data_IF_066202487555
#
_entry.id   IF_066202487555
#
_cell.length_a   1.000
_cell.length_b   1.000
_cell.length_c   1.000
_cell.angle_alpha   90.00
_cell.angle_beta   90.00
_cell.angle_gamma   90.00
#
_symmetry.space_group_name_H-M   'P 1'
#
loop_
_entity.id
_entity.type
_entity.pdbx_description
1 polymer ?
#
# COMPACT_ATOMS: atom_id res chain seq x y z
N UNK A 1 60.79 -37.20 -42.49
CA UNK A 1 61.08 -35.83 -42.11
C UNK A 1 60.71 -35.21 -41.05
N UNK A 2 61.65 -34.63 -40.18
CA UNK A 2 61.09 -33.75 -38.71
C UNK A 2 59.91 -34.08 -37.75
N UNK A 3 60.38 -34.62 -36.78
CA UNK A 3 60.70 -33.74 -35.56
C UNK A 3 59.73 -32.83 -34.83
N UNK A 4 59.54 -33.34 -33.80
CA UNK A 4 58.44 -33.20 -32.56
C UNK A 4 58.79 -31.60 -31.92
N UNK A 5 57.71 -30.73 -31.22
CA UNK A 5 58.36 -29.64 -30.96
C UNK A 5 56.82 -29.17 -29.67
N UNK A 6 56.44 -29.56 -28.37
CA UNK A 6 55.61 -28.97 -27.58
C UNK A 6 56.58 -28.19 -27.09
N UNK A 7 56.37 -26.70 -27.08
CA UNK A 7 56.92 -25.72 -25.94
C UNK A 7 55.02 -24.60 -25.41
N UNK A 8 55.04 -25.28 -24.28
CA UNK A 8 55.11 -24.34 -22.74
C UNK A 8 55.12 -23.12 -22.98
N UNK A 9 54.27 -22.71 -21.97
CA UNK A 9 53.17 -21.28 -21.73
C UNK A 9 54.07 -20.00 -21.47
N UNK A 10 54.24 -19.44 -21.64
CA UNK A 10 54.84 -17.77 -21.09
C UNK A 10 54.01 -17.00 -20.51
N UNK A 11 53.56 -16.85 -19.50
CA UNK A 11 52.86 -15.21 -18.90
C UNK A 11 53.75 -14.29 -19.00
N UNK A 12 52.59 -13.20 -19.70
CA UNK A 12 53.86 -11.68 -19.56
C UNK A 12 52.22 -11.13 -18.54
N UNK A 13 52.60 -11.02 -17.78
CA UNK A 13 52.02 -9.27 -17.34
C UNK A 13 52.44 -8.13 -17.60
N UNK A 14 51.73 -7.45 -18.24
CA UNK A 14 51.91 -6.10 -18.82
C UNK A 14 51.30 -5.13 -17.17
N UNK A 15 51.94 -4.38 -16.72
CA UNK A 15 51.66 -3.45 -15.63
C UNK A 15 51.93 -1.78 -16.75
N UNK A 16 50.67 -1.29 -16.72
CA UNK A 16 50.65 0.11 -17.26
C UNK A 16 49.91 0.89 -16.92
N UNK A 17 49.72 1.83 -16.31
CA UNK A 17 49.66 3.36 -15.93
C UNK A 17 48.59 3.48 -16.31
N UNK A 18 47.80 4.38 -15.62
CA UNK A 18 46.14 5.41 -15.98
C UNK A 18 46.50 6.34 -17.14
N UNK A 19 45.33 6.47 -17.60
CA UNK A 19 44.96 8.15 -17.81
C UNK A 19 43.68 8.47 -17.41
N UNK A 20 43.61 9.30 -16.58
CA UNK A 20 42.25 10.05 -15.86
C UNK A 20 42.30 11.35 -17.29
N UNK A 21 40.90 10.72 -17.68
CA UNK A 21 39.97 11.59 -18.54
C UNK A 21 39.42 12.06 -18.28
N UNK A 22 38.80 13.33 -17.62
CA UNK A 22 37.78 14.48 -17.92
C UNK A 22 37.32 14.37 -18.74
N UNK A 23 35.94 13.81 -19.21
CA UNK A 23 35.01 15.09 -19.92
C UNK A 23 34.35 15.39 -19.10
N UNK A 24 34.53 17.07 -18.87
CA UNK A 24 33.29 18.07 -19.19
C UNK A 24 32.08 17.90 -20.52
N UNK A 25 30.82 17.54 -20.86
CA UNK A 25 30.32 17.49 -21.61
C UNK A 25 28.93 17.77 -20.98
N UNK A 26 28.52 18.49 -21.13
CA UNK A 26 26.84 19.40 -21.05
C UNK A 26 26.68 19.33 -22.25
N UNK A 27 24.94 18.62 -21.96
CA UNK A 27 23.95 18.66 -23.47
C UNK A 27 22.96 17.19 -23.62
N UNK A 28 21.80 18.39 -23.16
CA UNK A 28 20.40 17.79 -22.98
C UNK A 28 20.00 15.94 -23.78
N UNK A 29 19.49 15.62 -23.26
CA UNK A 29 18.36 14.80 -24.25
C UNK A 29 18.20 12.89 -23.76
N UNK A 30 17.50 12.52 -22.80
CA UNK A 30 17.85 11.41 -22.97
C UNK A 30 16.58 10.80 -22.09
N UNK A 31 15.56 10.47 -21.98
CA UNK A 31 14.24 9.29 -21.98
C UNK A 31 14.24 9.11 -20.11
N UNK A 32 13.28 9.62 -19.34
CA UNK A 32 13.11 9.04 -18.46
C UNK A 32 12.77 7.65 -18.24
N UNK A 33 12.72 7.02 -18.80
CA UNK A 33 12.69 5.71 -18.21
C UNK A 33 12.57 5.20 -16.94
N UNK A 34 11.84 4.86 -16.23
CA UNK A 34 11.76 5.01 -14.71
C UNK A 34 12.68 3.61 -14.42
N UNK A 35 13.85 3.61 -14.26
CA UNK A 35 15.02 2.82 -13.72
C UNK A 35 14.20 2.24 -12.44
N UNK A 36 13.79 0.79 -12.49
CA UNK A 36 13.36 0.06 -10.86
C UNK A 36 14.53 -0.29 -10.13
N UNK A 37 13.04 0.39 -8.90
CA UNK A 37 14.38 0.38 -7.43
C UNK A 37 14.38 -1.01 -7.27
N UNK A 38 15.09 -1.41 -7.86
CA UNK A 38 15.93 -2.75 -6.91
C UNK A 38 16.90 -1.96 -5.40
N UNK A 39 16.43 -1.91 -4.21
CA UNK A 39 16.45 -1.71 -3.10
C UNK A 39 15.39 -2.64 -1.82
N UNK A 40 16.59 -3.19 -1.17
CA UNK A 40 15.50 -3.59 0.31
C UNK A 40 15.22 -2.11 0.53
N UNK A 41 13.19 -2.32 0.89
CA UNK A 41 12.74 -1.28 1.62
C UNK A 41 13.77 -0.40 2.74
N UNK A 42 14.69 0.68 2.13
CA UNK A 42 14.96 1.54 2.52
C UNK A 42 13.73 2.63 3.59
N UNK A 43 13.48 2.40 5.17
CA UNK A 43 12.61 2.46 5.64
C UNK A 43 12.82 4.50 5.52
N UNK A 44 13.24 4.83 5.01
CA UNK A 44 13.29 6.55 4.61
C UNK A 44 12.21 7.01 3.59
N UNK A 45 12.29 6.70 2.52
CA UNK A 45 11.32 6.77 1.27
C UNK A 45 9.49 5.82 1.56
N UNK A 46 9.18 7.22 1.10
CA UNK A 46 7.10 6.95 1.23
C UNK A 46 6.90 6.95 0.19
N UNK A 47 6.41 6.22 -0.97
CA UNK A 47 5.80 6.52 -2.31
C UNK A 47 4.32 7.13 -1.84
N UNK A 48 3.76 8.38 -2.35
CA UNK A 48 2.47 8.29 -2.30
C UNK A 48 2.11 7.53 -3.20
N UNK A 49 0.55 7.05 -3.20
CA UNK A 49 -0.09 6.04 -4.28
C UNK A 49 -1.62 6.79 -4.43
N UNK A 50 -2.01 7.41 -4.89
CA UNK A 50 -3.15 7.97 -5.61
C UNK A 50 -4.58 6.79 -5.76
N UNK A 51 -5.71 6.73 -5.49
CA UNK A 51 -6.86 6.36 -5.58
C UNK A 51 -6.49 5.09 -7.11
N UNK A 52 -6.03 6.26 -7.83
CA UNK A 52 -6.50 5.55 -9.34
C UNK A 52 -5.02 5.14 -10.09
N UNK A 53 -4.04 5.55 -9.34
CA UNK A 53 -2.66 4.77 -10.19
C UNK A 53 -2.28 3.74 -9.58
N UNK A 54 -2.06 2.62 -10.49
CA UNK A 54 -2.12 1.16 -10.48
C UNK A 54 0.00 1.47 -9.14
N UNK A 55 0.83 2.52 -9.68
CA UNK A 55 2.03 2.35 -8.95
C UNK A 55 3.17 1.20 -9.64
N UNK A 56 4.16 1.16 -9.16
CA UNK A 56 5.19 0.24 -9.66
C UNK A 56 4.77 -1.30 -9.80
N UNK A 57 4.90 -2.07 -10.50
CA UNK A 57 5.08 -3.73 -10.22
C UNK A 57 3.77 -4.00 -9.78
N UNK A 58 2.83 -3.50 -10.78
CA UNK A 58 1.60 -4.46 -10.34
C UNK A 58 1.42 -6.33 -10.88
N UNK A 59 0.50 -6.82 -9.81
CA UNK A 59 0.42 -8.11 -9.98
C UNK A 59 -0.85 -8.19 -11.18
N UNK A 60 -1.07 -7.57 -10.86
CA UNK A 60 -2.38 -7.41 -12.09
C UNK A 60 -2.67 -6.41 -12.43
N UNK A 61 -4.40 -6.66 -13.56
CA UNK A 61 -4.97 -5.23 -13.86
C UNK A 61 -5.88 -4.91 -12.63
N UNK A 62 -6.59 -3.85 -12.12
CA UNK A 62 -7.43 -3.27 -11.71
C UNK A 62 -8.46 -3.89 -10.91
N UNK A 63 -8.92 -4.33 -10.09
CA UNK A 63 -10.29 -5.01 -9.49
C UNK A 63 -11.25 -4.81 -8.81
N UNK A 64 -10.29 -3.31 -8.42
CA UNK A 64 -10.87 -2.55 -7.59
C UNK A 64 -12.47 -1.89 -8.30
N UNK A 65 -13.80 -1.59 -7.73
CA UNK A 65 -14.96 -1.26 -8.33
C UNK A 65 -14.98 0.31 -7.88
N UNK A 66 -15.44 0.81 -8.72
CA UNK A 66 -15.73 2.64 -8.65
C UNK A 66 -16.51 2.73 -7.37
N UNK A 67 -15.61 3.48 -6.67
CA UNK A 67 -16.96 4.19 -5.53
C UNK A 67 -17.13 5.20 -6.13
N UNK A 68 -18.26 5.78 -6.64
CA UNK A 68 -18.75 7.20 -6.79
C UNK A 68 -18.59 8.16 -5.61
N UNK A 69 -18.71 7.74 -4.52
CA UNK A 69 -18.71 8.56 -3.32
C UNK A 69 -18.36 9.10 -1.77
N UNK A 70 -17.09 8.53 -1.82
CA UNK A 70 -15.82 8.88 -1.32
C UNK A 70 -14.71 9.61 -1.56
N UNK A 71 -15.64 11.27 -2.04
CA UNK A 71 -14.84 12.33 -2.25
C UNK A 71 -13.62 12.41 -0.90
N UNK A 72 -12.93 12.72 -0.92
CA UNK A 72 -12.08 13.31 -0.03
C UNK A 72 -12.91 14.38 0.89
N UNK A 73 -13.09 14.45 2.08
CA UNK A 73 -13.94 15.44 2.68
C UNK A 73 -12.32 16.32 3.03
N UNK A 74 -11.97 16.72 2.31
CA UNK A 74 -10.60 18.10 2.56
C UNK A 74 -11.16 19.30 1.99
N UNK A 75 -11.25 20.39 2.08
CA UNK A 75 -11.42 21.72 1.21
C UNK A 75 -10.52 22.13 0.97
N UNK A 76 -10.37 22.36 -0.10
CA UNK A 76 -9.03 22.87 -1.30
C UNK A 76 -8.97 24.10 -0.07
N UNK A 77 -7.42 24.07 -0.54
CA UNK A 77 -6.37 25.33 -0.42
C UNK A 77 -5.86 26.31 0.82
N UNK A 78 -5.46 24.94 2.22
CA UNK A 78 -4.62 25.02 3.05
C UNK A 78 -2.77 24.08 2.48
N UNK A 79 -2.02 24.80 2.15
CA UNK A 79 -0.35 23.83 1.58
C UNK A 79 -0.85 23.16 3.33
N UNK A 80 -0.01 22.25 3.48
CA UNK A 80 -0.10 21.70 5.08
C UNK A 80 0.81 22.44 5.63
N UNK A 81 0.61 23.08 6.84
CA UNK A 81 2.02 23.59 7.72
C UNK A 81 2.66 23.02 8.23
N UNK A 82 2.67 21.63 7.82
CA UNK A 82 4.07 21.10 8.44
C UNK A 82 4.29 20.08 7.30
N UNK A 83 5.79 20.23 6.80
CA UNK A 83 6.39 18.87 5.83
C UNK A 83 6.61 17.47 7.04
N UNK A 84 6.62 17.56 8.26
CA UNK A 84 6.65 16.77 9.18
C UNK A 84 5.43 15.62 9.32
N UNK A 85 6.06 14.47 8.68
CA UNK A 85 5.47 12.90 8.57
C UNK A 85 5.29 12.98 9.97
N UNK A 86 3.37 12.34 10.12
CA UNK A 86 3.47 11.78 11.65
C UNK A 86 2.49 10.61 11.16
N UNK A 87 2.65 9.99 12.01
CA UNK A 87 2.09 8.44 11.69
C UNK A 87 1.03 7.61 13.09
N UNK A 88 0.19 7.43 13.04
CA UNK A 88 -1.09 7.53 14.14
C UNK A 88 -1.19 5.97 14.08
N UNK A 89 -0.58 5.02 14.90
CA UNK A 89 -0.89 3.34 14.90
C UNK A 89 -2.74 3.84 15.53
N UNK A 90 -3.52 2.60 14.63
CA UNK A 90 -5.06 2.69 14.24
C UNK A 90 -5.42 1.14 14.37
N UNK A 91 -5.91 0.54 15.61
CA UNK A 91 -6.41 -0.43 15.70
C UNK A 91 -7.21 -1.24 14.34
N UNK A 92 -7.08 -2.32 13.33
CA UNK A 92 -7.68 -2.57 12.53
C UNK A 92 -8.84 -2.71 12.47
N UNK A 93 -9.32 -2.91 13.60
CA UNK A 93 -10.80 -3.51 14.15
C UNK A 93 -11.62 -2.46 14.64
N UNK A 94 -10.87 -1.04 14.78
CA UNK A 94 -11.66 0.14 15.34
C UNK A 94 -12.97 0.32 13.79
N UNK A 95 -13.98 0.42 14.61
CA UNK A 95 -15.26 0.73 13.65
C UNK A 95 -15.27 2.27 13.06
N UNK A 96 -15.16 2.01 11.84
CA UNK A 96 -14.92 3.24 10.61
C UNK A 96 -13.82 3.66 10.28
N UNK A 97 -13.00 2.92 10.92
CA UNK A 97 -11.42 2.68 10.06
C UNK A 97 -11.87 2.46 8.29
N UNK A 98 -12.31 1.74 8.05
CA UNK A 98 -12.81 1.49 6.40
C UNK A 98 -14.56 1.94 6.47
N UNK A 99 -15.06 2.13 5.19
CA UNK A 99 -15.80 2.66 4.10
C UNK A 99 -15.93 1.46 3.33
N UNK A 100 -17.62 1.82 2.85
CA UNK A 100 -18.09 0.88 1.42
C UNK A 100 -18.99 1.20 1.04
N UNK A 101 -19.84 0.59 -0.26
CA UNK A 101 -20.96 0.82 -0.14
C UNK A 101 -21.76 -0.13 -0.06
N UNK A 102 -23.27 -0.36 1.03
CA UNK A 102 -24.29 -1.64 1.22
C UNK A 102 -24.49 -2.77 -0.32
N UNK A 103 -24.27 -3.74 0.18
CA UNK A 103 -24.19 -4.78 -1.31
C UNK A 103 -23.20 -4.76 -2.40
N UNK A 104 -22.15 -4.03 -1.72
CA UNK A 104 -21.24 -3.93 -2.87
C UNK A 104 -19.89 -4.16 -2.74
N UNK A 105 -19.28 -4.66 -2.72
CA UNK A 105 -17.43 -5.13 -2.87
C UNK A 105 -16.60 -4.30 -3.18
N UNK A 106 -15.79 -3.43 -2.40
CA UNK A 106 -14.81 -2.30 -3.36
C UNK A 106 -13.91 -3.13 -4.11
N UNK A 107 -13.85 -4.58 -4.06
CA UNK A 107 -12.63 -5.18 -4.70
C UNK A 107 -13.37 -6.34 -5.64
N UNK A 108 -13.16 -7.01 -7.06
CA UNK A 108 -14.29 -7.84 -7.48
C UNK A 108 -12.92 -9.31 -7.14
N UNK A 109 -13.30 -9.78 -5.66
CA UNK A 109 -12.27 -10.98 -5.07
C UNK A 109 -12.01 -12.37 -6.04
N UNK A 110 -13.00 -12.73 -7.06
CA UNK A 110 -12.82 -13.57 -7.84
C UNK A 110 -12.25 -13.34 -9.22
N UNK A 111 -12.37 -12.07 -9.58
CA UNK A 111 -11.83 -11.25 -10.63
C UNK A 111 -10.04 -11.54 -10.75
N UNK A 112 -10.08 -10.75 -8.87
CA UNK A 112 -8.41 -10.71 -8.76
C UNK A 112 -7.75 -12.79 -8.56
N UNK A 113 -8.59 -13.20 -7.99
CA UNK A 113 -8.02 -14.50 -7.98
C UNK A 113 -7.73 -14.92 -9.32
N UNK A 114 -8.47 -14.93 -10.26
CA UNK A 114 -8.31 -15.50 -12.06
C UNK A 114 -7.14 -14.85 -12.04
N UNK A 115 -6.98 -13.05 -11.77
CA UNK A 115 -5.94 -12.77 -12.38
C UNK A 115 -4.05 -12.71 -12.37
N UNK A 116 -4.35 -13.08 -10.86
CA UNK A 116 -3.47 -13.48 -9.92
C UNK A 116 -2.57 -15.24 -10.11
N UNK A 117 -3.68 -16.02 -10.66
CA UNK A 117 -3.52 -17.32 -10.68
C UNK A 117 -3.35 -18.03 -11.80
N UNK A 118 -3.45 -17.02 -12.93
CA UNK A 118 -3.14 -17.13 -14.66
C UNK A 118 -1.75 -17.05 -14.93
N UNK A 119 -0.83 -16.53 -13.93
CA UNK A 119 0.29 -16.13 -14.37
C UNK A 119 1.68 -16.73 -12.68
N UNK A 120 1.80 -17.69 -13.22
CA UNK A 120 2.73 -18.39 -12.05
C UNK A 120 3.80 -18.28 -11.66
N UNK A 121 4.26 -16.86 -12.14
CA UNK A 121 5.31 -16.48 -11.74
C UNK A 121 5.12 -15.22 -10.92
N UNK A 122 3.90 -14.98 -10.86
CA UNK A 122 3.52 -13.84 -10.07
C UNK A 122 2.99 -14.41 -8.78
N UNK A 123 1.82 -15.70 -9.42
CA UNK A 123 1.40 -16.62 -8.02
C UNK A 123 2.47 -16.75 -6.81
N UNK A 124 3.81 -17.47 -6.98
CA UNK A 124 4.13 -17.38 -6.41
C UNK A 124 5.17 -16.38 -5.79
N UNK A 125 5.62 -15.02 -6.33
CA UNK A 125 5.65 -14.24 -5.88
C UNK A 125 5.06 -13.18 -4.62
N UNK A 126 3.83 -13.39 -5.23
CA UNK A 126 2.53 -13.16 -4.30
C UNK A 126 2.29 -13.82 -2.87
N UNK A 127 2.27 -15.14 -3.06
CA UNK A 127 2.39 -16.21 -2.36
C UNK A 127 3.80 -15.85 -0.74
N UNK A 128 5.03 -16.11 -1.79
CA UNK A 128 5.93 -15.22 -1.05
C UNK A 128 5.77 -14.30 0.00
N UNK A 129 5.46 -13.21 -1.35
CA UNK A 129 5.15 -12.02 -0.07
C UNK A 129 3.85 -11.77 1.03
N UNK A 130 2.71 -12.94 1.04
CA UNK A 130 1.72 -13.07 1.56
C UNK A 130 1.76 -14.10 2.90
N UNK A 131 2.91 -14.41 2.51
CA UNK A 131 3.48 -16.21 3.84
C UNK A 131 2.46 -16.61 3.87
N UNK A 132 2.32 -17.45 2.56
CA UNK A 132 1.34 -18.30 2.23
C UNK A 132 1.51 -19.48 0.99
N UNK A 133 1.84 -20.44 0.72
CA UNK A 133 1.76 -21.22 -0.43
C UNK A 133 1.14 -20.93 -1.38
N UNK A 134 1.25 -21.17 -2.97
CA UNK A 134 0.58 -20.38 -3.91
C UNK A 134 -0.47 -21.11 -3.94
N UNK A 135 -1.04 -22.68 -3.61
CA UNK A 135 -2.23 -23.45 -4.00
C UNK A 135 -2.98 -22.60 -2.92
N UNK A 136 -2.95 -21.70 -2.21
CA UNK A 136 -3.67 -21.34 -1.06
C UNK A 136 -4.33 -20.07 -1.22
N UNK A 137 -3.81 -19.36 -2.55
CA UNK A 137 -3.93 -17.88 -3.12
C UNK A 137 -5.57 -17.84 -2.81
N UNK A 138 -6.03 -18.88 -4.10
CA UNK A 138 -7.74 -18.22 -3.99
C UNK A 138 -8.48 -19.09 -2.35
N UNK A 139 -8.12 -19.26 -1.59
CA UNK A 139 -8.82 -19.44 -0.21
C UNK A 139 -8.35 -18.27 0.81
N UNK A 140 -7.19 -17.94 0.09
CA UNK A 140 -6.80 -16.69 0.97
C UNK A 140 -7.61 -15.71 1.19
N UNK A 141 -7.70 -15.27 -0.62
CA UNK A 141 -8.86 -13.96 -1.33
C UNK A 141 -9.63 -14.14 -0.98
N UNK A 142 -10.19 -15.60 -0.87
CA UNK A 142 -11.80 -15.75 -0.16
C UNK A 142 -12.24 -15.41 0.96
N UNK A 143 -10.93 -15.29 1.73
CA UNK A 143 -11.10 -14.96 2.94
C UNK A 143 -11.25 -13.51 3.71
N UNK A 144 -10.67 -12.40 2.53
CA UNK A 144 -10.04 -11.41 2.94
C UNK A 144 -11.82 -10.60 2.16
N UNK A 145 -12.06 -9.07 3.24
CA UNK A 145 -13.07 -8.83 3.26
C UNK A 145 -12.84 -7.41 1.96
N UNK A 146 -13.21 -7.28 1.04
CA UNK A 146 -13.33 -5.96 0.53
C UNK A 146 -13.61 -4.98 1.51
N UNK A 147 -13.08 -4.28 1.31
CA UNK A 147 -13.39 -2.68 2.11
C UNK A 147 -12.65 -1.59 1.50
N UNK A 148 -12.94 -0.22 1.36
CA UNK A 148 -11.94 1.33 1.12
C UNK A 148 -11.43 2.10 2.62
N UNK A 149 -10.35 1.91 2.29
CA UNK A 149 -9.82 3.02 3.62
C UNK A 149 -10.31 4.28 3.18
N UNK A 150 -10.79 4.91 4.59
CA UNK A 150 -11.09 5.83 5.01
C UNK A 150 -10.42 7.36 5.31
N UNK A 151 -8.59 6.38 5.75
CA UNK A 151 -8.09 8.03 5.76
C UNK A 151 -6.61 7.74 4.93
N UNK A 152 -5.67 7.83 4.83
CA UNK A 152 -4.45 7.88 4.04
C UNK A 152 -3.44 7.06 4.92
N UNK A 153 -3.32 5.71 4.47
CA UNK A 153 -2.53 4.36 5.20
C UNK A 153 -1.56 4.52 4.99
N UNK A 154 -0.48 4.05 5.73
CA UNK A 154 0.64 3.73 5.31
C UNK A 154 1.34 2.15 5.57
N UNK A 155 1.34 1.54 4.30
CA UNK A 155 1.58 0.27 4.14
C UNK A 155 2.95 -0.13 3.90
N UNK A 156 3.91 -1.12 4.35
CA UNK A 156 4.26 -2.04 3.28
C UNK A 156 3.66 -2.56 1.56
N UNK A 157 4.39 -1.79 0.62
CA UNK A 157 3.31 -2.16 -0.68
C UNK A 157 4.56 -3.57 -1.60
N UNK A 158 4.23 -4.40 -2.10
CA UNK A 158 5.19 -5.00 -2.76
C UNK A 158 5.35 -4.91 -4.51
N UNK A 159 5.71 -4.62 -4.86
CA UNK A 159 5.53 -4.49 -6.40
C UNK A 159 6.48 -6.14 -6.83
N UNK A 160 6.06 -6.47 -8.30
CA UNK A 160 6.09 -7.64 -8.77
C UNK A 160 7.41 -6.73 -9.65
N UNK A 161 8.77 -7.64 -9.90
CA UNK A 161 9.72 -7.07 -10.93
C UNK A 161 10.77 -8.54 -10.62
N UNK A 162 11.25 -8.67 -11.97
CA UNK A 162 12.60 -9.89 -12.21
C UNK A 162 12.25 -10.95 -11.35
N UNK A 163 11.06 -11.45 -11.20
CA UNK A 163 10.43 -12.72 -10.63
C UNK A 163 9.90 -12.88 -9.30
N UNK A 164 10.15 -11.59 -9.06
CA UNK A 164 9.95 -11.74 -6.95
C UNK A 164 9.01 -10.89 -6.62
N UNK A 165 8.42 -10.53 -5.60
CA UNK A 165 7.67 -9.70 -5.05
C UNK A 165 9.09 -8.56 -4.02
N UNK A 166 9.31 -7.05 -4.60
CA UNK A 166 9.86 -6.31 -4.20
C UNK A 166 9.34 -5.04 -3.13
N UNK A 167 9.69 -5.46 -1.42
CA UNK A 167 8.98 -4.38 -0.69
C UNK A 167 9.31 -2.61 -0.80
N UNK A 168 8.41 -2.03 -0.93
CA UNK A 168 8.59 -0.57 -0.56
C UNK A 168 7.83 0.22 0.17
N UNK A 169 8.18 1.32 1.49
CA UNK A 169 7.41 1.99 1.80
C UNK A 169 5.91 2.63 1.05
N UNK A 170 4.77 2.58 1.14
CA UNK A 170 4.18 3.32 1.11
C UNK A 170 2.80 3.93 1.26
N UNK A 171 2.40 5.62 0.75
CA UNK A 171 0.98 5.84 1.81
C UNK A 171 -0.22 5.50 0.57
N UNK A 172 -1.22 4.74 0.83
CA UNK A 172 -2.78 4.74 0.25
C UNK A 172 -2.92 6.15 0.21
N UNK A 173 -3.69 6.42 -0.52
CA UNK A 173 -4.72 7.42 -0.32
C UNK A 173 -6.09 6.88 0.06
N UNK A 174 -6.66 8.05 0.76
CA UNK A 174 -8.32 7.54 1.56
C UNK A 174 -9.07 7.11 0.00
N UNK A 175 -9.89 6.37 0.35
CA UNK A 175 -10.51 6.05 -0.98
C UNK A 175 -10.31 4.82 -1.84
N UNK A 176 -8.85 4.39 -1.26
CA UNK A 176 -8.41 3.09 -2.19
C UNK A 176 -8.84 1.89 -1.45
N UNK A 177 -9.70 0.93 -2.57
CA UNK A 177 -9.61 -0.47 -2.46
C UNK A 177 -8.82 -1.08 -1.68
N UNK A 178 -8.97 -1.80 -0.97
CA UNK A 178 -8.38 -3.12 -0.25
C UNK A 178 -8.81 -4.47 -0.11
N UNK A 179 -8.51 -5.42 0.19
CA UNK A 179 -8.80 -6.39 0.75
C UNK A 179 -8.14 -6.68 2.22
N UNK A 180 -9.20 -6.92 2.96
CA UNK A 180 -8.51 -6.97 4.70
C UNK A 180 -8.84 -8.07 5.23
N UNK A 181 -7.89 -8.33 6.23
CA UNK A 181 -7.85 -9.89 7.10
C UNK A 181 -8.63 -9.70 8.25
N UNK A 182 -9.07 -10.71 9.09
CA UNK A 182 -9.99 -10.81 9.86
C UNK A 182 -9.20 -10.05 11.24
N UNK A 183 -8.11 -9.80 11.35
CA UNK A 183 -7.26 -8.74 12.37
C UNK A 183 -7.78 -7.41 11.85
N UNK A 184 -8.50 -7.27 10.41
CA UNK A 184 -8.78 -5.50 9.83
C UNK A 184 -6.98 -5.53 9.09
N UNK A 185 -6.05 -5.96 8.83
CA UNK A 185 -5.07 -5.30 8.16
C UNK A 185 -5.37 -5.15 7.07
N UNK A 186 -4.83 -4.50 6.02
CA UNK A 186 -4.83 -4.43 4.50
C UNK A 186 -4.24 -5.43 4.17
N UNK A 187 -3.90 -6.29 3.31
CA UNK A 187 -3.67 -7.01 2.43
C UNK A 187 -3.21 -7.32 1.04
N UNK A 188 -3.99 -6.97 0.32
CA UNK A 188 -4.25 -6.76 -0.81
C UNK A 188 -4.98 -4.93 -1.45
N UNK A 189 -4.17 -4.66 -2.54
CA UNK A 189 -4.29 -3.48 -2.60
C UNK A 189 -5.19 -3.79 -4.31
N UNK A 190 -6.65 -3.26 -4.40
CA UNK A 190 -7.26 -3.48 -5.89
C UNK A 190 -6.74 -3.05 -6.55
N UNK A 191 -6.61 -2.07 -6.93
CA UNK A 191 -5.67 -1.35 -7.95
C UNK A 191 -4.55 -2.09 -9.00
N UNK A 192 -3.82 -3.07 -8.42
CA UNK A 192 -2.79 -3.51 -8.69
C UNK A 192 -2.33 -4.94 -8.47
N UNK A 193 -3.48 -5.48 -7.44
CA UNK A 193 -3.35 -6.74 -6.94
C UNK A 193 -1.77 -7.26 -6.11
N UNK A 194 -1.29 -5.74 -5.36
CA UNK A 194 -0.32 -6.77 -4.68
C UNK A 194 -0.29 -6.43 -3.43
N UNK A 195 0.71 -7.54 -2.83
CA UNK A 195 0.58 -7.83 -1.43
C UNK A 195 1.14 -6.75 -0.08
N UNK A 196 -0.01 -6.48 0.36
CA UNK A 196 0.51 -5.50 1.16
C UNK A 196 0.79 -6.28 3.21
N UNK A 197 1.41 -5.36 3.05
CA UNK A 197 2.00 -6.30 4.69
C UNK A 197 2.33 -4.60 5.60
N UNK A 198 2.16 -4.85 7.08
CA UNK A 198 2.12 -3.68 8.24
C UNK A 198 3.68 -2.89 7.52
N UNK A 199 3.43 -1.44 8.42
CA UNK A 199 3.89 -0.10 7.42
C UNK A 199 5.40 -0.89 8.61
N UNK A 200 6.52 -0.24 7.77
CA UNK A 200 7.89 0.14 8.83
C UNK A 200 7.83 1.76 8.66
N UNK A 201 7.83 2.05 10.02
CA UNK A 201 8.06 3.56 10.23
C UNK A 201 9.21 3.94 10.45
N UNK A 202 9.88 4.87 9.89
CA UNK A 202 11.45 5.17 10.39
C UNK A 202 10.98 6.79 11.16
N UNK A 203 11.60 6.88 12.43
CA UNK A 203 11.71 8.30 13.25
C UNK A 203 12.20 9.15 11.99
N UNK A 204 11.92 10.35 11.74
CA UNK A 204 12.24 11.46 11.66
C UNK A 204 11.94 12.08 10.18
N UNK A 205 12.78 12.75 9.30
CA UNK A 205 12.11 13.58 7.85
C UNK A 205 11.94 12.09 7.14
N UNK A 206 11.14 11.72 6.38
CA UNK A 206 11.11 10.93 5.41
C UNK A 206 11.06 11.69 4.34
N UNK A 207 11.58 11.35 3.35
CA UNK A 207 11.41 12.30 1.91
C UNK A 207 10.39 11.05 1.04
N UNK A 208 9.31 12.33 0.54
CA UNK A 208 7.86 11.42 -0.18
C UNK A 208 8.29 12.00 -1.34
N UNK A 209 8.04 10.81 -2.37
CA UNK A 209 8.30 10.62 -3.74
C UNK A 209 6.43 10.25 -4.25
N UNK A 210 6.35 10.68 -5.48
CA UNK A 210 4.86 10.95 -5.80
C UNK A 210 4.28 11.77 -5.72
N UNK A 211 3.06 11.78 -6.65
CA UNK A 211 2.14 13.25 -6.87
C UNK A 211 1.35 13.14 -5.26
N UNK A 212 1.24 14.14 -4.72
CA UNK A 212 0.51 14.36 -4.01
C UNK A 212 -0.99 14.68 -4.45
N UNK A 213 -1.93 14.49 -3.70
CA UNK A 213 -3.78 14.64 -3.70
C UNK A 213 -3.89 15.94 -3.16
N UNK A 214 -4.66 16.82 -3.69
CA UNK A 214 -5.86 17.38 -3.05
C UNK A 214 -6.51 16.97 -1.28
N UNK A 215 -6.27 17.32 -0.41
CA UNK A 215 -6.44 16.93 1.02
C UNK A 215 -5.46 16.02 1.29
N UNK A 216 -4.04 15.59 1.00
CA UNK A 216 -3.05 14.89 1.69
C UNK A 216 -2.42 16.23 2.49
N UNK A 217 -2.75 15.55 3.79
CA UNK A 217 -1.70 15.99 5.06
C UNK A 217 -0.75 15.00 5.43
N UNK A 218 0.42 15.23 5.63
CA UNK A 218 1.60 14.70 5.82
C UNK A 218 1.23 14.13 7.19
N UNK A 219 0.61 14.87 8.15
CA UNK A 219 0.03 14.30 9.67
C UNK A 219 -0.90 14.18 10.13
N UNK A 220 -1.60 13.33 8.86
CA UNK A 220 -2.78 12.64 9.09
C UNK A 220 -2.90 11.38 8.38
N UNK A 221 -1.79 10.78 8.55
CA UNK A 221 -1.62 9.13 7.84
C UNK A 221 -1.98 7.80 9.75
N UNK A 222 -2.80 7.13 9.29
CA UNK A 222 -2.56 5.76 9.73
C UNK A 222 -1.59 5.12 9.18
N UNK A 223 -1.11 4.26 10.57
CA UNK A 223 -0.56 3.06 10.30
C UNK A 223 -1.87 1.69 10.83
N UNK A 224 -2.25 1.04 10.13
CA UNK A 224 -3.41 -0.13 10.27
C UNK A 224 -1.89 -1.09 11.17
N UNK A 225 -2.50 -1.37 12.74
CA UNK A 225 -2.19 -2.16 13.26
C UNK A 225 -3.04 -3.62 13.85
N UNK A 226 -2.53 -4.71 13.56
CA UNK A 226 -3.64 -5.69 14.02
C UNK A 226 -4.49 -6.07 15.42
N UNK A 227 -5.50 -6.26 15.21
CA UNK A 227 -6.51 -5.45 15.44
C UNK A 227 -6.21 -6.93 16.68
N UNK A 228 -6.51 -7.17 18.10
CA UNK A 228 -5.62 -7.57 19.31
C UNK A 228 -6.76 -9.19 19.09
N UNK A 229 -8.19 -9.25 18.69
CA UNK A 229 -8.69 -10.53 18.35
C UNK A 229 -9.19 -10.56 16.89
N UNK A 230 -9.66 -11.90 16.51
CA UNK A 230 -10.24 -11.67 14.96
C UNK A 230 -11.25 -11.55 15.42
N UNK A 231 -12.02 -11.12 14.69
CA UNK A 231 -13.52 -10.09 14.16
C UNK A 231 -13.75 -11.19 12.76
N UNK A 232 -15.32 -11.43 13.60
CA UNK A 232 -16.13 -12.05 12.83
C UNK A 232 -16.65 -11.19 11.11
N UNK A 233 -16.62 -9.81 11.64
CA UNK A 233 -17.31 -8.45 11.03
C UNK A 233 -16.61 -7.36 11.18
N UNK A 234 -16.55 -6.47 10.36
CA UNK A 234 -16.14 -5.20 10.33
C UNK A 234 -17.27 -4.46 10.05
N UNK A 235 -17.20 -3.14 11.50
CA UNK A 235 -18.26 -1.99 11.14
C UNK A 235 -17.67 -0.97 10.31
N UNK A 236 -18.30 -0.87 9.14
CA UNK A 236 -17.58 0.25 8.18
C UNK A 236 -18.81 1.33 8.15
N UNK A 237 -18.41 2.72 7.36
CA UNK A 237 -19.43 3.66 7.05
C UNK A 237 -19.73 3.37 5.82
N UNK A 238 -20.46 3.68 5.93
CA UNK A 238 -21.30 3.38 4.05
C UNK A 238 -21.64 4.81 3.63
N UNK A 239 -20.84 4.76 2.67
CA UNK A 239 -19.99 5.84 1.67
C UNK A 239 -21.25 6.45 0.95
N UNK A 240 -22.24 6.10 0.75
CA UNK A 240 -23.42 6.54 0.12
C UNK A 240 -24.44 7.29 1.43
N UNK A 241 -24.95 6.83 2.34
CA UNK A 241 -25.83 7.61 3.22
C UNK A 241 -24.85 8.00 4.81
N UNK A 242 -23.70 7.90 4.89
CA UNK A 242 -23.27 8.24 6.11
C UNK A 242 -24.02 7.23 7.50
N UNK A 243 -24.24 5.81 7.47
CA UNK A 243 -25.01 4.92 8.70
C UNK A 243 -23.98 3.93 8.46
N UNK A 244 -24.01 3.06 9.72
CA UNK A 244 -23.19 2.18 9.92
C UNK A 244 -24.38 0.86 8.94
N UNK A 245 -22.55 0.02 8.54
CA UNK A 245 -22.76 -1.76 7.75
C UNK A 245 -21.76 -2.45 8.98
N UNK A 246 -22.25 -3.63 9.44
CA UNK A 246 -21.75 -4.82 9.62
C UNK A 246 -21.29 -5.81 8.15
N UNK A 247 -20.10 -5.70 8.04
CA UNK A 247 -19.54 -6.58 7.00
C UNK A 247 -19.06 -7.86 7.37
N UNK A 248 -19.60 -8.99 7.11
CA UNK A 248 -19.15 -10.11 7.67
C UNK A 248 -17.85 -10.19 6.75
N UNK A 249 -16.62 -10.86 7.78
CA UNK A 249 -15.45 -11.26 7.46
C UNK A 249 -15.51 -12.23 5.47
N UNK A 250 -14.39 -12.08 5.06
CA UNK A 250 -14.73 -12.54 3.49
C UNK A 250 -16.41 -11.99 2.67
N UNK A 251 -16.47 -11.58 2.87
CA UNK A 251 -18.18 -11.29 2.39
C UNK A 251 -18.24 -9.90 1.94
N UNK A 252 -18.47 -10.25 0.20
CA UNK A 252 -18.90 -9.01 -1.16
C UNK A 252 -19.26 -8.25 -0.87
N UNK A 253 -20.49 -8.34 0.35
CA UNK A 253 -21.07 -7.21 0.79
C UNK A 253 -22.88 -7.92 0.81
N UNK A 254 -22.91 -9.56 0.34
CA UNK A 254 -24.18 -10.30 0.04
C UNK A 254 -25.00 -10.30 1.55
N UNK A 255 -23.78 -9.84 2.64
CA UNK A 255 -24.51 -10.60 3.82
C UNK A 255 -24.44 -8.86 4.95
N UNK A 256 -24.56 -8.29 4.25
CA UNK A 256 -24.20 -6.62 4.81
C UNK A 256 -25.71 -6.51 5.34
N UNK A 257 -25.36 -6.23 7.10
CA UNK A 257 -26.74 -5.60 7.99
C UNK A 257 -26.29 -4.29 8.60
N UNK A 258 -27.50 -3.77 9.66
CA UNK A 258 -27.10 -2.88 10.23
C UNK A 258 -26.33 -3.36 11.26
N UNK A 259 -25.48 -3.14 12.30
CA UNK A 259 -24.49 -3.40 13.05
C UNK A 259 -25.67 -3.65 14.37
N UNK A 260 -26.43 -4.89 15.11
CA UNK A 260 -27.09 -4.96 16.34
C UNK A 260 -26.88 -3.99 17.47
N UNK A 261 -25.30 -4.05 17.95
CA UNK A 261 -24.87 -2.70 18.84
C UNK A 261 -23.77 -1.80 17.82
N UNK A 262 -24.46 -0.24 17.43
CA UNK A 262 -23.80 0.23 16.87
C UNK A 262 -22.47 0.85 17.63
N UNK A 263 -21.85 1.16 16.95
CA UNK A 263 -20.63 2.30 17.62
C UNK A 263 -21.26 3.56 18.57
N UNK A 264 -20.67 4.00 19.50
CA UNK A 264 -21.78 5.02 20.57
C UNK A 264 -21.48 6.12 20.17
N UNK A 265 -20.96 6.60 18.85
CA UNK A 265 -20.57 7.42 17.87
C UNK A 265 -21.07 7.39 16.36
N UNK A 266 -20.72 8.97 15.93
CA UNK A 266 -21.51 8.86 14.38
C UNK A 266 -20.38 8.40 13.64
N UNK A 267 -21.10 7.96 12.06
CA UNK A 267 -20.02 6.94 11.05
C UNK A 267 -18.84 8.64 10.68
N UNK A 268 -19.34 10.02 10.76
CA UNK A 268 -18.42 10.80 10.68
C UNK A 268 -17.39 11.13 11.20
N UNK A 269 -17.87 10.95 12.74
CA UNK A 269 -16.80 11.22 13.62
C UNK A 269 -15.10 10.92 13.17
N UNK A 270 -14.74 11.96 13.08
CA UNK A 270 -13.02 12.09 13.17
C UNK A 270 -12.05 11.74 14.65
N UNK A 271 -12.33 10.88 14.76
CA UNK A 271 -11.91 9.78 15.74
C UNK A 271 -10.12 9.60 15.59
N UNK A 272 -9.79 9.25 14.38
CA UNK A 272 -8.73 8.40 13.84
C UNK A 272 -7.48 10.15 14.21
N UNK A 273 -8.00 11.55 14.44
CA UNK A 273 -6.43 12.26 14.23
C UNK A 273 -7.38 13.13 15.14
N UNK A 274 -6.64 13.21 16.48
CA UNK A 274 -6.67 14.41 17.28
C UNK A 274 -6.63 15.48 16.50
N UNK A 275 -7.31 17.08 16.65
CA UNK A 275 -6.98 18.57 15.93
C UNK A 275 -5.74 18.64 15.94
N UNK A 276 -4.85 19.11 15.58
CA UNK A 276 -3.14 19.63 15.61
C UNK A 276 -3.91 21.22 16.00
N UNK A 277 -3.74 21.49 17.25
CA UNK A 277 -3.65 22.74 18.15
C UNK A 277 -5.08 22.76 18.51
N UNK A 278 -5.68 22.84 19.82
CA UNK A 278 -5.20 23.79 21.12
C UNK A 278 -5.04 23.15 22.34
N UNK A 279 -4.00 23.69 23.16
CA UNK A 279 -3.83 23.48 24.81
C UNK A 279 -5.16 23.51 25.27
N UNK A 280 -5.84 22.79 25.46
CA UNK A 280 -6.61 22.80 27.29
C UNK A 280 -5.89 23.00 28.14
N UNK A 281 -6.03 24.60 28.08
CA UNK A 281 -5.37 25.23 29.65
C UNK A 281 -6.67 25.52 30.39
N UNK A 282 -6.86 25.01 31.76
CA UNK A 282 -7.79 24.80 32.09
C UNK A 282 -7.56 25.91 33.11
N UNK A 283 -8.46 27.23 33.47
CA UNK A 283 -8.79 28.00 33.73
C UNK A 283 -8.38 28.13 35.51
N UNK A 284 -7.01 28.56 35.56
CA UNK A 284 -7.26 28.85 37.29
C UNK A 284 -8.01 29.56 37.41
N UNK A 285 -7.96 28.94 39.31
CA UNK A 285 -8.97 29.68 39.80
C UNK A 285 -8.85 30.83 40.24
#
# INVERSE_FOLDING_TARGET
MRSQGRFRRTALAALSAGVLLAVAGCGEGGDRTAKGTTGTAEAKDVLLQPVTSPGPGPFTASTARATDSLSPSGAPDDEPDSDTRTVHPVSGAVPGLYGGTRSVAACDVERQTTLLTDDKSKASAFADAAGIEAVQIPGYLKSLTPVVLRADAQVTNHGYSAGSATAFQAVLQAGTAVLVDSRGMPRVRCACGNPLGPPVVADGKVAHRGDRWPGYDPARIVAVEPGVKAAASLIIVNADDNTWIERAMGDSGGRDRVPDDPPPFEPDADLLFPSPGRPSEPPSP
#
